data_IF_623304241704
#
_entry.id   IF_623304241704
#
_cell.length_a   1.000
_cell.length_b   1.000
_cell.length_c   1.000
_cell.angle_alpha   90.00
_cell.angle_beta   90.00
_cell.angle_gamma   90.00
#
_symmetry.space_group_name_H-M   'P 1'
#
loop_
_entity.id
_entity.type
_entity.pdbx_description
1 polymer ?
#
# COMPACT_ATOMS: atom_id res chain seq x y z
N UNK A 1 -37.54 -14.60 8.78
CA UNK A 1 -36.46 -13.99 7.99
C UNK A 1 -36.23 -12.65 8.83
N UNK A 2 -35.37 -12.85 9.43
CA UNK A 2 -34.48 -11.43 10.08
C UNK A 2 -34.07 -10.81 9.20
N UNK A 3 -34.51 -9.67 9.15
CA UNK A 3 -33.76 -8.36 8.16
C UNK A 3 -32.63 -8.37 8.82
N UNK A 4 -31.28 -8.81 8.25
CA UNK A 4 -30.24 -8.23 9.17
C UNK A 4 -29.90 -6.71 8.59
N UNK A 5 -29.88 -5.44 9.37
CA UNK A 5 -30.16 -4.46 9.28
C UNK A 5 -28.65 -3.94 8.73
N UNK A 6 -28.58 -3.12 7.27
CA UNK A 6 -26.91 -3.22 6.60
C UNK A 6 -26.71 -2.08 7.42
N UNK A 7 -25.09 -2.34 7.93
CA UNK A 7 -24.35 -1.11 8.37
C UNK A 7 -24.36 -0.10 7.34
N UNK A 8 -23.80 1.07 8.11
CA UNK A 8 -23.22 2.43 7.47
C UNK A 8 -22.02 1.58 6.35
N UNK A 9 -21.95 2.67 5.08
CA UNK A 9 -20.77 2.52 4.64
C UNK A 9 -19.12 2.74 4.98
N UNK A 10 -18.42 2.45 5.48
CA UNK A 10 -16.79 2.15 6.27
C UNK A 10 -16.64 3.68 5.35
N UNK A 11 -15.60 4.68 6.11
CA UNK A 11 -14.69 5.53 5.82
C UNK A 11 -13.85 4.95 4.07
N UNK A 12 -13.39 6.22 3.47
CA UNK A 12 -12.89 5.64 1.98
C UNK A 12 -11.30 5.14 3.11
N UNK A 13 -10.33 4.77 2.59
CA UNK A 13 -8.71 4.23 3.04
C UNK A 13 -8.41 4.81 1.91
N UNK A 14 -6.84 4.66 2.10
CA UNK A 14 -5.91 5.26 1.44
C UNK A 14 -5.92 4.82 -0.44
N UNK A 15 -5.74 3.44 0.24
CA UNK A 15 -5.53 2.73 -1.26
C UNK A 15 -6.99 2.86 -2.39
N UNK A 16 -8.21 2.98 -1.29
CA UNK A 16 -9.27 3.30 -2.95
C UNK A 16 -9.01 4.70 -3.12
N UNK A 17 -8.55 5.53 -2.19
CA UNK A 17 -8.66 7.08 -2.89
C UNK A 17 -7.27 6.92 -3.83
N UNK A 18 -6.46 6.04 -3.92
CA UNK A 18 -5.30 5.86 -4.32
C UNK A 18 -5.87 5.68 -6.32
N UNK A 19 -6.77 4.87 -6.30
CA UNK A 19 -7.10 4.29 -7.17
C UNK A 19 -8.45 5.11 -7.81
N UNK A 20 -8.84 5.91 -6.75
CA UNK A 20 -10.19 7.02 -6.99
C UNK A 20 -9.43 7.80 -7.81
N UNK A 21 -8.31 8.37 -7.86
CA UNK A 21 -7.62 9.54 -8.12
C UNK A 21 -6.86 8.91 -9.13
N UNK A 22 -6.52 8.14 -9.42
CA UNK A 22 -5.42 7.64 -10.29
C UNK A 22 -6.45 7.97 -11.56
N UNK A 23 -8.05 7.39 -11.55
CA UNK A 23 -9.18 7.29 -12.40
C UNK A 23 -9.75 8.80 -12.41
N UNK A 24 -9.79 9.71 -11.74
CA UNK A 24 -9.97 11.08 -12.42
C UNK A 24 -9.17 11.93 -12.61
N UNK A 25 -8.18 11.28 -13.22
CA UNK A 25 -7.11 11.97 -13.84
C UNK A 25 -7.23 11.29 -15.32
N UNK A 26 -8.00 10.25 -15.36
CA UNK A 26 -8.12 9.64 -16.99
C UNK A 26 -9.80 10.16 -17.75
N UNK A 27 -10.24 10.78 -16.92
CA UNK A 27 -11.47 11.10 -16.90
C UNK A 27 -11.86 12.68 -17.16
N UNK A 28 -12.68 13.54 -18.40
CA UNK A 28 -13.33 14.15 -18.46
C UNK A 28 -14.02 14.54 -17.00
N UNK A 29 -14.93 16.34 -16.79
CA UNK A 29 -15.52 16.51 -16.12
C UNK A 29 -17.02 15.46 -16.41
N UNK A 30 -17.04 15.49 -17.32
CA UNK A 30 -18.54 15.46 -18.53
C UNK A 30 -18.68 13.97 -18.34
N UNK A 31 -17.46 13.40 -17.85
CA UNK A 31 -17.78 11.56 -18.07
C UNK A 31 -17.72 11.23 -16.46
N UNK A 32 -17.96 12.00 -15.56
CA UNK A 32 -17.81 11.94 -14.25
C UNK A 32 -19.59 11.32 -14.05
N UNK A 33 -19.91 9.83 -14.03
CA UNK A 33 -21.44 9.52 -13.72
C UNK A 33 -21.34 8.07 -13.50
N UNK A 34 -22.06 7.34 -13.22
CA UNK A 34 -22.60 5.82 -12.52
C UNK A 34 -22.84 5.05 -13.91
N UNK A 35 -22.89 5.61 -14.84
CA UNK A 35 -23.10 4.69 -16.21
C UNK A 35 -21.96 4.90 -16.86
N UNK A 36 -20.80 5.10 -16.36
CA UNK A 36 -19.44 5.40 -17.25
C UNK A 36 -18.96 3.93 -17.03
N UNK A 37 -18.29 3.21 -17.88
CA UNK A 37 -18.05 1.80 -17.49
C UNK A 37 -16.54 1.79 -16.91
N UNK A 38 -15.56 2.95 -16.69
CA UNK A 38 -14.60 2.85 -16.23
C UNK A 38 -14.67 3.31 -14.50
N UNK A 39 -16.02 4.23 -14.30
CA UNK A 39 -16.36 4.17 -13.50
C UNK A 39 -16.91 2.88 -12.91
N UNK A 40 -17.91 2.15 -13.59
CA UNK A 40 -18.56 0.56 -13.21
C UNK A 40 -17.16 -0.44 -12.87
N UNK A 41 -15.92 -0.25 -13.64
CA UNK A 41 -14.88 -1.37 -13.77
C UNK A 41 -14.08 -0.95 -11.96
N UNK A 42 -13.83 0.57 -12.00
CA UNK A 42 -13.28 0.69 -10.32
C UNK A 42 -14.02 0.15 -9.54
N UNK A 43 -15.35 0.39 -9.46
CA UNK A 43 -16.21 -0.23 -8.35
C UNK A 43 -16.05 -1.62 -7.84
N UNK A 44 -15.79 -2.24 -9.23
CA UNK A 44 -15.84 -3.80 -9.14
C UNK A 44 -14.15 -4.12 -8.54
N UNK A 45 -13.46 -3.49 -9.05
CA UNK A 45 -12.23 -3.47 -8.32
C UNK A 45 -12.23 -3.19 -6.48
N UNK A 46 -13.06 -2.07 -6.30
CA UNK A 46 -12.95 -1.93 -5.19
C UNK A 46 -13.65 -2.96 -4.32
N UNK A 47 -15.06 -3.57 -4.96
CA UNK A 47 -15.53 -4.25 -4.06
C UNK A 47 -14.38 -6.23 -4.21
N UNK A 48 -13.25 -6.18 -5.23
CA UNK A 48 -12.64 -6.87 -4.74
C UNK A 48 -11.18 -6.86 -3.74
N UNK A 49 -10.81 -5.87 -3.15
CA UNK A 49 -10.29 -5.38 -2.44
C UNK A 49 -10.00 -6.33 -1.02
N UNK A 50 -8.75 -6.83 -0.32
CA UNK A 50 -9.49 -7.21 1.01
C UNK A 50 -9.18 -6.37 1.66
N UNK A 51 -10.29 -5.70 1.81
CA UNK A 51 -10.16 -4.21 3.14
C UNK A 51 -11.88 -4.62 3.52
N UNK A 52 -12.28 -3.91 5.00
CA UNK A 52 -13.44 -3.50 5.17
C UNK A 52 -13.93 -4.83 5.93
N UNK A 53 -13.43 -6.13 5.60
CA UNK A 53 -13.85 -7.14 6.05
C UNK A 53 -15.22 -7.79 5.15
N UNK A 54 -16.30 -8.45 5.14
CA UNK A 54 -17.01 -9.08 4.56
C UNK A 54 -18.20 -7.73 3.93
N UNK A 55 -18.18 -7.47 2.75
CA UNK A 55 -18.47 -6.49 2.22
C UNK A 55 -20.18 -6.53 1.80
N UNK A 56 -21.04 -7.83 2.32
CA UNK A 56 -22.09 -7.61 2.41
C UNK A 56 -22.59 -7.19 2.99
N UNK A 57 -22.67 -6.94 4.19
CA UNK A 57 -22.62 -6.06 5.80
C UNK A 57 -23.18 -4.64 5.60
N UNK A 58 -22.90 -4.55 4.22
CA UNK A 58 -23.11 -2.70 3.54
C UNK A 58 -24.02 -2.51 3.04
N UNK A 59 -24.53 -1.23 2.78
CA UNK A 59 -25.58 -1.42 1.88
C UNK A 59 -25.42 -0.75 0.73
N UNK A 60 -24.59 -0.45 0.12
CA UNK A 60 -23.85 -0.05 -1.23
C UNK A 60 -22.69 0.51 -1.17
N UNK A 61 -21.56 -0.80 -0.42
CA UNK A 61 -20.58 -0.35 -0.49
C UNK A 61 -19.69 -0.25 -1.80
N UNK A 62 -19.11 0.77 -2.15
CA UNK A 62 -18.48 1.78 -3.19
C UNK A 62 -19.10 1.16 -4.52
N UNK A 63 -20.62 1.50 -4.48
CA UNK A 63 -20.84 1.12 -5.62
C UNK A 63 -20.50 2.44 -6.69
N UNK A 64 -21.10 2.35 -8.28
CA UNK A 64 -20.59 3.33 -8.94
C UNK A 64 -20.95 4.38 -8.82
N UNK A 65 -21.98 4.99 -7.82
CA UNK A 65 -22.82 6.14 -7.72
C UNK A 65 -21.51 6.93 -6.68
N UNK A 66 -21.47 5.76 -5.82
CA UNK A 66 -20.61 5.96 -4.55
C UNK A 66 -19.25 6.61 -5.20
N UNK A 67 -18.29 6.23 -6.17
CA UNK A 67 -17.69 6.15 -6.55
C UNK A 67 -17.15 7.72 -7.80
N UNK A 68 -18.31 7.51 -8.66
CA UNK A 68 -18.72 9.18 -9.05
C UNK A 68 -18.71 9.99 -8.00
N UNK A 69 -19.65 9.96 -6.98
CA UNK A 69 -19.81 11.06 -6.15
C UNK A 69 -18.05 11.75 -5.32
N UNK A 70 -17.07 10.29 -4.69
CA UNK A 70 -15.80 10.86 -4.61
C UNK A 70 -15.08 11.42 -5.61
N UNK A 71 -15.27 10.44 -7.03
CA UNK A 71 -14.17 11.40 -7.98
C UNK A 71 -14.84 12.98 -8.24
N UNK A 72 -16.23 12.93 -8.01
CA UNK A 72 -16.45 14.69 -8.04
C UNK A 72 -16.22 15.63 -6.96
N UNK A 73 -15.73 15.01 -5.75
CA UNK A 73 -14.96 15.47 -4.61
C UNK A 73 -13.47 15.98 -4.77
N UNK A 74 -12.56 15.14 -5.63
CA UNK A 74 -11.30 15.56 -6.40
C UNK A 74 -11.31 16.76 -7.18
N UNK A 75 -12.48 17.02 -8.13
CA UNK A 75 -13.08 18.16 -9.23
C UNK A 75 -13.12 19.18 -7.93
N UNK A 76 -13.59 19.51 -6.78
CA UNK A 76 -13.52 20.29 -5.91
C UNK A 76 -12.50 20.65 -5.44
N UNK A 77 -11.32 19.96 -5.69
CA UNK A 77 -9.87 20.14 -4.82
C UNK A 77 -8.90 20.69 -6.20
N UNK A 78 -9.12 20.27 -7.14
CA UNK A 78 -8.77 20.54 -8.50
C UNK A 78 -8.54 21.95 -9.03
N UNK A 79 -7.43 22.97 -8.76
CA UNK A 79 -7.65 24.36 -8.57
C UNK A 79 -7.53 24.58 -10.72
N UNK A 80 -7.46 23.79 -11.06
CA UNK A 80 -7.94 23.91 -12.82
C UNK A 80 -9.02 23.59 -13.71
N UNK A 81 -9.70 23.55 -12.55
CA UNK A 81 -11.26 23.12 -12.68
C UNK A 81 -11.83 24.42 -12.54
N UNK A 82 -12.96 25.08 -13.43
CA UNK A 82 -13.27 26.49 -12.86
C UNK A 82 -14.87 26.40 -12.29
N UNK A 83 -15.19 25.06 -12.60
CA UNK A 83 -16.53 24.59 -12.24
C UNK A 83 -16.79 25.00 -10.64
N UNK A 84 -18.05 24.78 -9.96
CA UNK A 84 -18.20 24.22 -8.84
C UNK A 84 -18.44 22.99 -7.98
N UNK A 85 -17.28 22.22 -7.79
CA UNK A 85 -17.24 20.96 -7.64
C UNK A 85 -17.97 21.11 -5.73
N UNK A 86 -17.89 19.26 -5.20
CA UNK A 86 -18.85 19.06 -4.36
C UNK A 86 -18.12 19.64 -3.01
N UNK A 87 -18.61 20.39 -2.01
CA UNK A 87 -18.13 20.64 -0.81
C UNK A 87 -17.48 19.55 0.21
N UNK A 88 -17.94 18.03 -0.30
CA UNK A 88 -18.03 17.14 0.87
C UNK A 88 -16.14 15.89 0.44
N UNK A 89 -15.31 17.25 0.70
CA UNK A 89 -14.30 16.65 0.38
C UNK A 89 -13.22 16.34 1.78
N UNK A 90 -13.13 14.87 2.07
CA UNK A 90 -12.54 14.66 3.44
C UNK A 90 -10.96 15.12 3.48
N UNK A 91 -10.71 14.80 5.15
CA UNK A 91 -8.86 15.57 5.35
C UNK A 91 -8.25 14.88 4.27
N UNK A 92 -8.77 13.20 4.42
CA UNK A 92 -7.58 12.33 3.42
C UNK A 92 -7.72 12.64 2.02
N UNK A 93 -9.21 12.94 1.53
CA UNK A 93 -9.48 13.08 0.23
C UNK A 93 -7.89 14.79 -0.50
N UNK A 94 -8.03 15.46 0.81
CA UNK A 94 -6.93 16.85 0.39
C UNK A 94 -5.48 16.18 0.31
N UNK A 95 -5.43 15.16 1.64
CA UNK A 95 -3.85 15.02 1.62
C UNK A 95 -3.85 14.04 0.28
N UNK A 96 -4.51 12.62 -0.03
CA UNK A 96 -4.05 12.01 -1.26
C UNK A 96 -4.00 13.04 -2.57
N UNK A 97 -4.81 14.12 -2.75
CA UNK A 97 -4.92 15.09 -3.59
C UNK A 97 -3.87 15.78 -3.92
N UNK A 98 -3.29 16.67 -2.82
CA UNK A 98 -2.31 17.28 -2.35
C UNK A 98 -0.57 16.37 -2.81
N UNK A 99 -0.63 15.36 -2.35
CA UNK A 99 0.28 14.22 -2.56
C UNK A 99 0.67 13.75 -4.14
N UNK A 100 -0.08 13.86 -4.79
CA UNK A 100 -0.41 12.97 -5.82
C UNK A 100 -0.70 13.76 -7.52
N UNK A 101 -1.12 15.16 -7.26
CA UNK A 101 -1.71 15.96 -8.36
C UNK A 101 -0.34 16.36 -9.12
N UNK A 102 0.92 16.23 -8.82
CA UNK A 102 1.88 16.57 -9.52
C UNK A 102 2.22 15.41 -9.72
N UNK A 103 2.49 14.36 -9.30
CA UNK A 103 3.29 13.11 -9.54
C UNK A 103 2.48 12.09 -10.13
N UNK A 104 1.43 11.85 -11.56
CA UNK A 104 0.38 11.50 -12.42
C UNK A 104 0.81 10.01 -12.42
N UNK A 105 2.16 9.87 -12.88
CA UNK A 105 3.13 8.95 -13.03
C UNK A 105 3.22 7.89 -12.15
N UNK A 106 3.74 8.12 -10.77
CA UNK A 106 3.91 7.33 -9.47
C UNK A 106 2.36 7.05 -9.08
N UNK A 107 1.43 7.80 -8.93
CA UNK A 107 0.23 7.66 -8.90
C UNK A 107 -0.31 6.21 -9.55
N UNK A 108 -0.44 6.32 -10.55
CA UNK A 108 -0.82 5.08 -11.71
C UNK A 108 0.37 3.97 -11.41
N UNK A 109 1.28 4.14 -11.11
CA UNK A 109 2.25 2.89 -10.76
C UNK A 109 1.74 2.46 -9.46
N UNK A 110 1.60 3.28 -8.50
CA UNK A 110 0.73 2.92 -7.28
C UNK A 110 -0.42 2.07 -7.07
N UNK A 111 -1.92 2.57 -8.52
CA UNK A 111 -2.96 2.13 -8.63
C UNK A 111 -2.97 0.96 -9.35
N UNK A 112 -1.95 0.59 -10.45
CA UNK A 112 -1.38 -1.10 -11.19
C UNK A 112 -1.39 -1.78 -9.80
N UNK A 113 -0.23 -1.41 -8.85
CA UNK A 113 0.04 -2.32 -7.76
C UNK A 113 -1.25 -2.57 -7.03
N UNK A 114 -2.24 -1.84 -6.81
CA UNK A 114 -2.64 -2.22 -5.97
C UNK A 114 -4.17 -2.86 -6.47
N UNK A 115 -4.35 -2.47 -7.59
CA UNK A 115 -5.49 -3.46 -9.03
C UNK A 115 -4.67 -4.89 -8.70
N UNK A 116 -3.28 -5.19 -9.29
CA UNK A 116 -2.74 -6.52 -9.21
C UNK A 116 -2.81 -7.07 -7.67
N UNK A 117 -2.52 -6.72 -6.57
CA UNK A 117 -2.86 -7.45 -5.35
C UNK A 117 -4.54 -7.79 -5.05
N UNK A 118 -5.73 -7.19 -6.22
CA UNK A 118 -6.54 -7.18 -5.86
C UNK A 118 -7.02 -8.69 -6.82
N UNK A 119 -6.01 -9.18 -7.68
CA UNK A 119 -6.34 -9.91 -9.14
C UNK A 119 -5.84 -11.56 -8.92
N UNK A 120 -4.31 -11.06 -7.65
CA UNK A 120 -3.73 -12.41 -7.62
C UNK A 120 -4.07 -13.27 -6.08
N UNK A 121 -4.84 -14.30 -6.37
CA UNK A 121 -4.93 -14.71 -5.14
C UNK A 121 -4.00 -15.55 -4.23
N UNK A 122 -2.84 -15.76 -4.38
CA UNK A 122 -1.71 -15.90 -3.90
C UNK A 122 -1.37 -14.75 -2.74
N UNK A 123 -1.15 -13.62 -3.36
CA UNK A 123 -0.81 -12.22 -2.90
C UNK A 123 -1.97 -11.56 -1.82
N UNK A 124 -3.34 -12.13 -2.23
CA UNK A 124 -4.18 -12.21 -1.61
C UNK A 124 -4.39 -12.61 -0.22
N UNK A 125 -4.11 -14.12 -0.03
CA UNK A 125 -4.37 -14.61 0.88
C UNK A 125 -2.90 -14.89 1.54
N UNK A 126 -1.60 -14.35 1.40
CA UNK A 126 -0.45 -13.57 2.25
C UNK A 126 -1.16 -12.56 2.86
N UNK A 127 -1.44 -11.41 2.03
CA UNK A 127 -1.58 -10.05 2.81
C UNK A 127 -2.91 -10.71 3.89
N UNK A 128 -4.15 -11.64 3.54
CA UNK A 128 -4.74 -11.73 4.94
C UNK A 128 -4.60 -12.26 5.88
N UNK A 129 -3.62 -13.06 5.89
CA UNK A 129 -3.38 -14.34 6.40
C UNK A 129 -2.01 -13.63 7.54
N UNK A 130 -1.66 -12.00 7.21
CA UNK A 130 -0.58 -11.34 8.19
C UNK A 130 -1.60 -11.40 9.49
N UNK A 131 -0.73 -11.20 10.48
CA UNK A 131 -1.07 -10.62 12.12
C UNK A 131 -1.32 -9.29 11.94
N UNK A 132 -2.46 -9.17 12.84
CA UNK A 132 -2.74 -7.82 13.29
C UNK A 132 -2.44 -6.77 13.88
N UNK A 133 -0.88 -7.22 14.40
CA UNK A 133 0.29 -6.65 15.54
C UNK A 133 0.95 -5.64 14.58
N UNK A 134 0.44 -4.94 13.18
CA UNK A 134 1.34 -4.01 13.22
C UNK A 134 0.90 -2.69 13.87
N UNK A 135 2.15 -2.19 14.29
CA UNK A 135 2.11 -0.83 15.31
C UNK A 135 1.42 0.08 14.48
N UNK A 136 0.46 0.42 15.11
CA UNK A 136 -0.93 1.86 14.91
C UNK A 136 0.33 2.86 15.15
N UNK A 137 1.46 3.10 15.25
CA UNK A 137 2.34 3.59 15.27
C UNK A 137 3.24 4.52 14.29
N UNK A 138 2.87 3.40 13.51
CA UNK A 138 3.66 3.48 11.79
C UNK A 138 2.96 4.34 11.03
N UNK A 139 2.24 5.68 11.21
CA UNK A 139 1.51 6.05 10.24
C UNK A 139 2.25 6.30 8.82
N UNK A 140 1.95 5.25 8.19
CA UNK A 140 2.89 4.84 6.68
C UNK A 140 2.23 5.32 6.23
N UNK A 141 2.89 6.44 5.07
CA UNK A 141 2.43 7.39 4.05
C UNK A 141 2.32 6.23 2.56
N UNK A 142 2.33 5.05 3.03
CA UNK A 142 1.79 3.52 1.50
C UNK A 142 0.82 3.59 2.27
N UNK A 143 -0.05 3.39 1.44
CA UNK A 143 -1.67 2.69 2.16
C UNK A 143 -1.58 1.26 2.29
N UNK A 144 -2.40 1.09 3.24
CA UNK A 144 -2.44 -0.28 4.37
C UNK A 144 -2.05 -1.76 3.50
N UNK A 145 -2.62 -1.70 1.64
CA UNK A 145 -2.50 -2.82 1.13
C UNK A 145 -0.97 -2.96 0.79
N UNK A 146 -0.10 -1.78 0.59
CA UNK A 146 0.66 -1.69 -0.07
C UNK A 146 1.99 -2.14 0.59
N UNK A 147 1.66 -1.58 2.19
CA UNK A 147 2.40 -1.59 3.04
C UNK A 147 2.40 -3.39 3.28
N UNK A 148 1.13 -3.92 3.72
CA UNK A 148 0.75 -4.62 4.35
C UNK A 148 1.51 -5.99 2.90
N UNK A 149 1.61 -5.79 1.77
CA UNK A 149 2.56 -6.67 0.69
C UNK A 149 3.76 -6.44 1.17
N UNK A 150 4.21 -5.22 1.36
CA UNK A 150 5.96 -4.54 1.38
C UNK A 150 6.13 -5.78 2.64
N UNK A 151 5.51 -5.94 3.85
CA UNK A 151 5.84 -6.89 5.15
C UNK A 151 6.21 -8.02 4.73
N UNK A 152 5.02 -8.76 4.00
CA UNK A 152 4.99 -9.68 3.78
C UNK A 152 6.42 -10.50 2.57
N UNK A 153 6.77 -9.63 1.49
CA UNK A 153 7.89 -9.80 1.04
C UNK A 153 9.08 -9.84 1.80
N UNK A 154 9.03 -8.46 2.76
CA UNK A 154 10.73 -8.44 3.40
C UNK A 154 10.49 -9.84 4.36
N UNK A 155 9.12 -10.54 4.67
CA UNK A 155 9.19 -11.52 5.50
C UNK A 155 9.49 -12.86 4.81
N UNK A 156 9.79 -12.70 3.02
CA UNK A 156 9.55 -13.99 2.52
C UNK A 156 10.92 -14.59 2.91
N UNK A 157 11.22 -16.22 3.49
CA UNK A 157 11.73 -16.65 4.41
C UNK A 157 13.15 -17.13 3.48
N UNK A 158 12.43 -17.48 1.77
CA UNK A 158 13.37 -18.38 0.83
C UNK A 158 14.73 -17.08 0.52
N UNK A 159 14.10 -15.78 0.11
CA UNK A 159 15.01 -14.49 -0.29
C UNK A 159 15.93 -14.06 1.12
N UNK A 160 15.44 -14.15 2.19
CA UNK A 160 16.28 -13.25 3.72
C UNK A 160 16.84 -14.07 3.66
N UNK A 161 17.05 -16.06 3.64
CA UNK A 161 17.69 -16.84 3.86
C UNK A 161 19.20 -16.64 2.58
N UNK A 162 18.99 -16.83 1.52
CA UNK A 162 19.80 -16.36 0.55
C UNK A 162 20.59 -15.17 0.79
N UNK A 163 19.55 -14.11 1.19
CA UNK A 163 20.62 -12.82 1.48
C UNK A 163 21.37 -12.31 2.96
N UNK A 164 20.75 -13.66 4.16
CA UNK A 164 21.99 -13.70 5.14
C UNK A 164 23.18 -14.66 4.84
N UNK A 165 23.29 -15.92 3.62
CA UNK A 165 23.92 -16.68 3.35
C UNK A 165 24.52 -16.13 2.51
N UNK A 166 24.36 -15.09 1.51
CA UNK A 166 25.31 -14.52 0.80
C UNK A 166 26.41 -13.63 1.44
N UNK A 167 25.67 -12.92 2.60
CA UNK A 167 26.56 -11.84 3.28
C UNK A 167 27.50 -12.57 4.27
N UNK A 168 27.18 -13.88 5.20
CA UNK A 168 28.05 -14.73 5.86
C UNK A 168 29.03 -15.37 4.85
N UNK A 169 28.67 -15.42 3.60
CA UNK A 169 29.93 -16.42 2.78
C UNK A 169 31.03 -14.95 2.25
N UNK A 170 30.45 -13.68 2.30
CA UNK A 170 31.68 -12.56 1.59
C UNK A 170 31.92 -12.08 3.04
N UNK A 171 31.09 -11.67 3.89
CA UNK A 171 31.54 -10.51 5.27
C UNK A 171 32.70 -11.82 6.04
N UNK A 172 31.63 -13.14 6.39
CA UNK A 172 32.18 -13.84 7.50
C UNK A 172 31.07 -13.42 9.01
N UNK A 173 30.44 -12.67 9.00
CA UNK A 173 29.30 -11.97 9.95
C UNK A 173 28.14 -11.50 9.53
N UNK A 174 26.98 -11.26 10.43
CA UNK A 174 25.88 -10.31 9.64
C UNK A 174 26.26 -8.99 10.77
N UNK A 175 26.40 -7.81 9.75
CA UNK A 175 26.18 -6.95 10.52
C UNK A 175 24.97 -5.71 9.49
N UNK A 176 24.38 -4.93 10.64
CA UNK A 176 23.65 -3.74 9.56
C UNK A 176 24.57 -3.08 8.58
N UNK A 177 23.81 -3.24 7.16
CA UNK A 177 24.47 -2.05 6.49
C UNK A 177 24.39 -0.60 6.70
N UNK A 178 24.02 -0.03 7.83
CA UNK A 178 23.80 1.37 7.98
C UNK A 178 24.21 1.62 9.09
N UNK A 179 24.32 0.78 10.19
CA UNK A 179 25.29 1.30 11.50
C UNK A 179 26.30 0.08 12.13
N UNK A 180 26.50 -0.74 11.16
CA UNK A 180 27.58 -1.89 11.30
C UNK A 180 26.87 -2.28 12.74
N UNK A 181 25.93 -2.27 13.25
CA UNK A 181 25.58 -3.00 14.39
C UNK A 181 25.45 -4.80 14.32
N UNK A 182 26.24 -5.87 15.37
CA UNK A 182 26.06 -6.89 14.94
C UNK A 182 25.78 -7.35 16.31
N UNK A 183 24.88 -8.33 16.01
CA UNK A 183 23.93 -9.03 17.24
C UNK A 183 24.80 -9.79 17.72
N UNK A 184 25.65 -11.23 16.91
CA UNK A 184 26.48 -11.74 17.89
C UNK A 184 27.33 -11.25 18.48
N UNK A 185 28.36 -9.94 17.85
CA UNK A 185 29.24 -9.59 18.76
C UNK A 185 28.47 -8.33 19.80
N UNK A 186 27.44 -8.62 20.11
CA UNK A 186 26.99 -7.66 21.18
C UNK A 186 26.24 -8.16 22.25
N UNK A 187 25.82 -9.52 21.65
CA UNK A 187 24.69 -10.09 22.78
C UNK A 187 25.25 -11.81 22.60
N UNK A 188 26.31 -11.95 21.85
CA UNK A 188 27.20 -13.43 21.84
C UNK A 188 25.98 -14.72 21.13
N UNK A 189 25.81 -15.88 21.33
CA UNK A 189 25.13 -17.06 20.94
C UNK A 189 23.61 -16.53 20.46
N UNK A 190 22.87 -16.03 21.49
CA UNK A 190 21.69 -15.62 21.48
C UNK A 190 21.50 -14.67 20.12
N UNK A 191 22.52 -13.99 19.65
CA UNK A 191 22.44 -12.78 18.50
C UNK A 191 23.22 -13.55 17.25
N UNK A 192 23.51 -15.07 17.53
CA UNK A 192 23.55 -15.71 16.44
C UNK A 192 23.00 -15.85 14.97
N UNK A 193 22.88 -15.54 13.51
CA UNK A 193 21.90 -15.17 13.04
C UNK A 193 21.05 -14.35 12.75
N UNK A 194 20.98 -13.21 13.54
CA UNK A 194 19.73 -12.25 14.09
C UNK A 194 19.94 -11.47 13.15
N UNK A 195 19.30 -11.08 12.45
CA UNK A 195 19.24 -9.50 11.86
C UNK A 195 18.00 -9.58 11.11
N UNK A 196 17.41 -8.43 10.47
CA UNK A 196 16.29 -8.45 9.98
C UNK A 196 16.71 -8.03 8.13
N UNK A 197 15.64 -8.03 7.59
CA UNK A 197 15.90 -7.80 6.53
C UNK A 197 15.17 -6.49 5.65
N UNK A 198 15.27 -5.25 5.35
CA UNK A 198 14.16 -4.60 4.38
C UNK A 198 15.08 -3.98 3.16
N UNK A 199 13.50 -3.78 1.84
CA UNK A 199 13.94 -4.07 0.64
C UNK A 199 14.00 -1.72 0.72
N UNK A 200 14.82 -2.53 0.19
CA UNK A 200 15.87 -0.85 -0.48
C UNK A 200 14.45 0.19 -1.21
N UNK A 201 13.94 -0.53 -2.37
CA UNK A 201 12.95 -0.16 -2.87
C UNK A 201 11.66 -0.42 -2.02
N UNK A 202 10.89 0.71 -2.44
CA UNK A 202 9.43 0.93 -2.08
C UNK A 202 9.08 -0.35 -3.12
N UNK A 203 7.76 -0.88 -2.50
CA UNK A 203 6.89 -1.82 -3.83
C UNK A 203 6.53 -1.42 -4.60
N UNK A 204 5.84 -0.02 -4.67
CA UNK A 204 5.47 0.74 -5.41
C UNK A 204 6.48 0.82 -6.95
N UNK A 205 7.44 0.78 -6.83
CA UNK A 205 8.43 0.97 -7.74
C UNK A 205 8.46 -0.20 -8.59
N UNK A 206 8.67 -1.67 -8.18
CA UNK A 206 7.89 -2.46 -8.53
C UNK A 206 6.97 -3.46 -9.40
N UNK A 207 6.45 -2.29 -10.23
CA UNK A 207 5.19 -2.42 -11.00
C UNK A 207 5.17 -3.70 -11.91
N UNK A 208 6.61 -3.73 -12.28
CA UNK A 208 6.34 -5.46 -13.15
C UNK A 208 6.80 -5.97 -12.50
N UNK A 209 6.82 -7.81 -12.87
CA UNK A 209 6.98 -9.06 -12.05
C UNK A 209 8.73 -8.64 -12.12
N UNK A 210 9.12 -7.88 -11.74
CA UNK A 210 10.46 -7.91 -11.24
C UNK A 210 11.00 -8.43 -9.98
N UNK A 211 11.65 -9.55 -10.53
CA UNK A 211 12.48 -10.70 -10.03
C UNK A 211 12.95 -9.96 -8.57
N UNK A 212 12.62 -9.99 -7.80
CA UNK A 212 13.31 -9.65 -6.07
C UNK A 212 14.67 -10.02 -6.10
N UNK A 213 16.09 -9.32 -6.41
CA UNK A 213 17.13 -9.46 -6.18
C UNK A 213 17.69 -9.41 -4.99
N UNK A 214 18.64 -9.87 -4.83
CA UNK A 214 19.43 -10.04 -3.31
C UNK A 214 19.53 -8.68 -3.33
N UNK A 215 20.16 -7.60 -4.10
CA UNK A 215 20.76 -6.72 -3.81
C UNK A 215 19.34 -5.16 -4.06
N UNK A 216 18.56 -5.96 -4.26
CA UNK A 216 16.91 -4.77 -3.67
C UNK A 216 17.01 -5.11 -2.16
N UNK A 217 17.36 -5.83 -1.24
CA UNK A 217 17.72 -6.05 -0.06
C UNK A 217 18.91 -5.95 0.86
N UNK A 218 18.49 -5.93 1.90
CA UNK A 218 19.05 -5.27 2.93
C UNK A 218 19.53 -5.39 4.05
N UNK A 219 20.37 -5.68 5.23
CA UNK A 219 20.80 -6.61 6.03
C UNK A 219 20.57 -5.18 7.58
N UNK A 220 19.41 -5.04 8.04
CA UNK A 220 19.77 -4.07 9.25
C UNK A 220 19.44 -4.49 10.31
N UNK A 221 19.86 -3.89 11.49
CA UNK A 221 19.37 -3.89 12.73
C UNK A 221 18.02 -4.02 13.36
N UNK A 222 17.16 -4.19 14.02
CA UNK A 222 15.77 -3.95 14.88
C UNK A 222 15.63 -2.53 14.88
N UNK A 223 16.36 -1.52 15.15
CA UNK A 223 16.20 -0.18 15.35
C UNK A 223 16.42 0.64 14.11
N UNK A 224 17.87 0.40 13.04
CA UNK A 224 17.68 1.11 12.02
C UNK A 224 16.73 0.25 10.97
N UNK A 225 15.75 -0.99 11.04
CA UNK A 225 14.73 -0.89 9.95
C UNK A 225 13.72 -0.16 11.03
N UNK A 226 13.34 -0.12 12.18
CA UNK A 226 12.49 0.53 12.48
C UNK A 226 12.45 2.02 12.40
N UNK A 227 13.83 3.06 11.84
CA UNK A 227 13.58 4.32 11.27
C UNK A 227 13.55 4.27 10.15
N UNK A 228 14.04 3.39 8.98
CA UNK A 228 13.45 3.06 7.83
C UNK A 228 11.94 3.01 7.82
N UNK A 229 11.44 2.54 8.08
CA UNK A 229 9.78 2.44 8.25
C UNK A 229 9.03 3.56 8.63
N UNK A 230 10.47 4.88 9.10
CA UNK A 230 9.79 6.11 10.13
C UNK A 230 9.72 7.02 8.96
N UNK A 231 10.44 6.50 7.64
CA UNK A 231 10.86 7.46 6.73
C UNK A 231 12.64 8.02 7.17
N UNK A 232 13.50 7.22 7.56
CA UNK A 232 14.56 8.13 8.05
C UNK A 232 15.67 8.30 7.11
N UNK A 233 15.84 7.29 5.71
CA UNK A 233 16.68 7.04 4.47
C UNK A 233 15.32 6.76 3.61
N UNK A 234 15.33 7.49 2.47
CA UNK A 234 14.64 7.23 1.08
C UNK A 234 15.80 6.53 0.53
N UNK A 235 15.78 5.28 -0.23
CA UNK A 235 16.38 4.75 -1.46
C UNK A 235 16.21 5.49 -2.98
#
# INVERSE_FOLDING_TARGET
>A
MILVEKKRNPKWQRDELILALDLYFQLEPGQIHARNPLIIELSDTLNKLPIHGDKDEYEKFRNPNGVGLKLSNFLALDETYSGKGMAATSKLDKEIFAEFKDKKELLGKLANAIKLSAINPAIRDEILNLPDDVDDDAKVKEGGLLYRYHLARERNPGIVKKKKEKALKLHGKLECELCSFDFQRVYGEIGYGFIECHHKKPLYTLVEETETTLDDLMLVCSNCHRMLHRGWIDF
#
